data_IF_237819823106
#
_entry.id   IF_237819823106
#
_cell.length_a   1.000
_cell.length_b   1.000
_cell.length_c   1.000
_cell.angle_alpha   90.00
_cell.angle_beta   90.00
_cell.angle_gamma   90.00
#
_symmetry.space_group_name_H-M   'P 1'
#
loop_
_entity.id
_entity.type
_entity.pdbx_description
1 polymer ?
#
# COMPACT_ATOMS: atom_id res chain seq x y z
N UNK A 1 -13.88 -35.80 -12.04
CA UNK A 1 -13.98 -35.04 -10.38
C UNK A 1 -13.50 -33.59 -10.32
N UNK A 2 -14.69 -32.70 -9.95
CA UNK A 2 -14.24 -31.61 -10.06
C UNK A 2 -13.68 -31.08 -9.00
N UNK A 3 -12.18 -30.93 -9.00
CA UNK A 3 -11.46 -30.54 -7.19
C UNK A 3 -11.90 -29.46 -6.73
N UNK A 4 -11.89 -29.48 -5.31
CA UNK A 4 -13.04 -28.66 -4.18
C UNK A 4 -12.34 -27.40 -4.48
N UNK A 5 -10.97 -27.30 -4.72
CA UNK A 5 -10.42 -26.00 -4.64
C UNK A 5 -10.61 -25.23 -5.71
N UNK A 6 -10.89 -25.73 -7.18
CA UNK A 6 -11.11 -24.97 -8.23
C UNK A 6 -12.81 -24.04 -8.03
N UNK A 7 -13.81 -24.81 -7.39
CA UNK A 7 -14.78 -24.13 -6.89
C UNK A 7 -14.91 -23.26 -6.63
N UNK A 8 -13.84 -23.15 -4.82
CA UNK A 8 -13.67 -22.24 -3.88
C UNK A 8 -12.56 -20.96 -4.66
N UNK A 9 -12.25 -21.32 -5.90
CA UNK A 9 -11.51 -20.21 -6.14
C UNK A 9 -11.95 -19.40 -7.57
N UNK A 10 -12.98 -20.14 -8.11
CA UNK A 10 -14.04 -19.63 -9.28
C UNK A 10 -15.03 -18.99 -8.44
N UNK A 11 -15.37 -19.10 -7.02
CA UNK A 11 -16.23 -18.24 -6.25
C UNK A 11 -15.65 -16.80 -6.36
N UNK A 12 -14.21 -16.62 -5.11
CA UNK A 12 -13.48 -15.81 -4.96
C UNK A 12 -13.27 -14.84 -6.19
N UNK A 13 -12.71 -15.62 -7.02
CA UNK A 13 -12.40 -14.87 -8.54
C UNK A 13 -13.50 -13.98 -9.29
N UNK A 14 -14.84 -14.95 -8.91
CA UNK A 14 -16.20 -14.21 -9.51
C UNK A 14 -16.52 -12.52 -8.80
N UNK A 15 -16.36 -13.11 -7.19
CA UNK A 15 -16.49 -11.85 -6.29
C UNK A 15 -15.38 -11.10 -6.66
N UNK A 16 -14.31 -11.00 -6.61
CA UNK A 16 -13.21 -10.18 -7.19
C UNK A 16 -13.05 -9.30 -8.27
N UNK A 17 -14.04 -10.05 -9.62
CA UNK A 17 -14.46 -8.94 -10.29
C UNK A 17 -15.81 -8.47 -10.60
N UNK A 18 -16.77 -8.65 -9.86
CA UNK A 18 -18.01 -8.82 -9.92
C UNK A 18 -18.23 -7.47 -8.79
N UNK A 19 -18.15 -7.40 -7.42
CA UNK A 19 -17.76 -6.62 -6.87
C UNK A 19 -16.96 -5.04 -6.81
N UNK A 20 -16.17 -4.88 -7.59
CA UNK A 20 -16.19 -3.66 -7.99
C UNK A 20 -16.47 -3.05 -9.10
N UNK A 21 -17.01 -4.37 -10.42
CA UNK A 21 -17.91 -3.81 -10.93
C UNK A 21 -19.03 -3.41 -10.55
N UNK A 22 -19.54 -3.70 -9.65
CA UNK A 22 -21.08 -3.30 -9.06
C UNK A 22 -20.49 -1.96 -8.35
N UNK A 23 -19.78 -1.76 -7.50
CA UNK A 23 -18.77 -0.73 -6.79
C UNK A 23 -18.55 0.77 -7.82
N UNK A 24 -18.56 0.24 -9.22
CA UNK A 24 -18.61 1.07 -10.67
C UNK A 24 -19.93 2.29 -10.89
N UNK A 25 -20.62 1.27 -10.58
CA UNK A 25 -22.41 1.59 -10.71
C UNK A 25 -22.89 3.05 -10.17
N UNK A 26 -23.64 3.89 -10.70
CA UNK A 26 -23.73 5.05 -9.72
C UNK A 26 -24.63 4.61 -8.67
N UNK A 27 -25.19 3.39 -7.99
CA UNK A 27 -25.66 3.22 -6.83
C UNK A 27 -24.42 2.72 -5.96
N UNK A 28 -23.71 1.96 -6.82
CA UNK A 28 -22.61 1.26 -6.14
C UNK A 28 -21.52 2.86 -5.47
N UNK A 29 -21.41 3.72 -6.33
CA UNK A 29 -20.52 4.97 -5.88
C UNK A 29 -21.36 5.36 -4.64
N UNK A 30 -22.52 5.78 -4.72
CA UNK A 30 -23.30 6.03 -3.41
C UNK A 30 -23.34 5.20 -2.32
N UNK A 31 -23.44 3.98 -2.28
CA UNK A 31 -23.40 3.32 -1.17
C UNK A 31 -21.80 3.10 -0.75
N UNK A 32 -20.67 3.55 -1.60
CA UNK A 32 -19.45 3.39 -1.51
C UNK A 32 -19.01 4.43 -0.71
N UNK A 33 -19.40 6.14 -1.01
CA UNK A 33 -19.39 7.47 -0.49
C UNK A 33 -19.92 7.29 0.97
N UNK A 34 -20.61 6.63 1.32
CA UNK A 34 -21.14 6.96 2.49
C UNK A 34 -20.82 5.91 3.40
N UNK A 35 -20.09 4.56 2.70
CA UNK A 35 -19.75 3.89 3.47
C UNK A 35 -18.43 4.12 4.15
N UNK A 36 -17.40 5.02 3.34
CA UNK A 36 -16.09 6.25 3.46
C UNK A 36 -16.02 6.59 4.58
N UNK A 37 -17.62 7.41 4.31
CA UNK A 37 -17.74 8.93 5.83
C UNK A 37 -18.31 7.81 6.89
N UNK A 38 -18.95 6.60 7.44
CA UNK A 38 -19.52 6.23 8.01
C UNK A 38 -18.96 5.15 9.14
N UNK A 39 -18.69 3.95 8.16
CA UNK A 39 -17.78 2.49 8.20
C UNK A 39 -16.51 2.87 8.62
N UNK A 40 -15.94 2.46 9.40
CA UNK A 40 -14.60 2.26 9.95
C UNK A 40 -13.82 1.38 9.43
N UNK A 41 -12.47 1.73 8.38
CA UNK A 41 -12.26 1.01 7.84
C UNK A 41 -12.81 0.75 6.66
N UNK A 42 -13.89 1.12 6.19
CA UNK A 42 -14.38 1.03 4.37
C UNK A 42 -13.24 1.71 3.41
N UNK A 43 -12.86 2.58 4.24
CA UNK A 43 -11.77 3.77 2.75
C UNK A 43 -10.44 2.82 2.02
N UNK A 44 -10.53 1.04 3.22
CA UNK A 44 -9.52 0.04 2.03
C UNK A 44 -10.23 -0.46 0.95
N UNK A 45 -11.81 -0.23 1.09
CA UNK A 45 -12.58 -0.68 -0.46
C UNK A 45 -12.57 0.38 -1.79
N UNK A 46 -12.01 1.70 -1.33
CA UNK A 46 -12.07 2.41 -2.30
C UNK A 46 -10.95 2.65 -3.78
N UNK A 47 -10.09 1.11 -3.59
CA UNK A 47 -9.14 0.99 -4.46
C UNK A 47 -9.39 -0.43 -4.51
N UNK A 48 -10.72 -0.31 -5.28
CA UNK A 48 -11.44 -1.83 -5.31
C UNK A 48 -10.78 -2.61 -6.89
N UNK A 49 -9.57 -1.59 -7.13
CA UNK A 49 -9.06 -2.96 -8.52
C UNK A 49 -7.82 -3.47 -7.99
N UNK A 50 -7.34 -2.84 -6.31
CA UNK A 50 -6.75 -3.85 -5.52
C UNK A 50 -6.98 -5.30 -5.39
N UNK A 51 -8.73 -5.56 -5.15
CA UNK A 51 -9.21 -6.42 -4.82
C UNK A 51 -9.44 -7.91 -6.18
N UNK A 52 -9.00 -7.76 -7.36
CA UNK A 52 -9.51 -7.90 -8.53
C UNK A 52 -8.13 -9.18 -8.70
N UNK A 53 -6.95 -8.71 -8.30
CA UNK A 53 -5.02 -9.62 -7.94
C UNK A 53 -6.12 -10.64 -6.86
N UNK A 54 -6.95 -11.06 -6.51
CA UNK A 54 -7.54 -12.15 -5.93
C UNK A 54 -8.13 -13.06 -6.81
N UNK A 55 -8.48 -12.95 -7.92
CA UNK A 55 -8.40 -13.85 -9.30
C UNK A 55 -6.82 -14.23 -10.20
N UNK A 56 -6.38 -14.22 -9.65
CA UNK A 56 -4.68 -14.64 -10.02
C UNK A 56 -4.47 -16.15 -9.81
N UNK A 57 -4.90 -16.79 -8.91
CA UNK A 57 -4.77 -17.96 -8.61
C UNK A 57 -5.85 -18.79 -9.22
N UNK A 58 -6.56 -18.68 -9.76
CA UNK A 58 -7.85 -18.92 -10.50
C UNK A 58 -7.56 -19.02 -12.35
N UNK A 59 -6.83 -17.63 -12.56
CA UNK A 59 -6.37 -17.60 -13.78
C UNK A 59 -4.66 -18.31 -14.17
N UNK A 60 -4.00 -18.54 -13.45
CA UNK A 60 -3.17 -19.37 -13.28
C UNK A 60 -3.31 -20.73 -13.55
N UNK A 61 -4.16 -21.42 -12.75
CA UNK A 61 -4.75 -22.11 -13.05
C UNK A 61 -5.37 -22.58 -14.26
N UNK A 62 -6.47 -21.99 -14.61
CA UNK A 62 -6.75 -22.15 -15.60
C UNK A 62 -6.16 -22.28 -16.90
N UNK A 63 -5.77 -21.28 -16.76
CA UNK A 63 -4.08 -21.25 -18.33
C UNK A 63 -2.93 -22.28 -18.36
N UNK A 64 -2.37 -23.08 -17.00
CA UNK A 64 -2.04 -23.91 -16.43
C UNK A 64 -2.77 -25.49 -17.10
N UNK A 65 -4.19 -24.87 -16.92
CA UNK A 65 -5.05 -26.23 -18.04
C UNK A 65 -5.35 -26.21 -19.05
N UNK A 66 -5.72 -24.69 -19.65
CA UNK A 66 -5.44 -24.56 -21.17
C UNK A 66 -4.08 -25.12 -21.81
N UNK A 67 -3.29 -24.37 -21.16
CA UNK A 67 -2.05 -25.32 -21.97
C UNK A 67 -2.13 -26.73 -22.23
N UNK A 68 -2.20 -27.55 -21.03
CA UNK A 68 -2.18 -28.87 -20.99
C UNK A 68 -3.04 -29.63 -22.24
N UNK A 69 -4.44 -28.97 -22.03
CA UNK A 69 -5.49 -29.80 -22.65
C UNK A 69 -5.07 -29.08 -24.20
N UNK A 70 -4.33 -28.11 -24.43
CA UNK A 70 -4.13 -28.17 -26.11
C UNK A 70 -3.18 -28.86 -26.24
N UNK A 71 -1.82 -28.86 -25.44
CA UNK A 71 -0.92 -29.46 -25.77
C UNK A 71 -1.15 -31.30 -26.17
N UNK A 72 -2.15 -31.45 -25.72
CA UNK A 72 -2.95 -33.46 -25.87
C UNK A 72 -3.35 -33.33 -27.32
N UNK A 73 -3.45 -32.04 -27.93
CA UNK A 73 -4.30 -31.75 -29.69
C UNK A 73 -3.17 -31.38 -30.53
N UNK A 74 -1.78 -31.35 -30.30
CA UNK A 74 -1.29 -30.89 -31.35
C UNK A 74 -0.03 -31.93 -31.56
N UNK A 75 0.47 -32.08 -32.45
CA UNK A 75 2.16 -32.75 -32.50
C UNK A 75 3.08 -32.56 -32.05
N UNK A 76 3.11 -31.58 -31.64
CA UNK A 76 4.82 -31.17 -31.00
C UNK A 76 4.03 -30.63 -29.76
N UNK A 77 3.88 -31.22 -28.52
CA UNK A 77 3.26 -31.08 -27.09
C UNK A 77 4.12 -29.66 -26.45
N UNK A 78 5.31 -29.91 -26.97
CA UNK A 78 6.74 -28.84 -25.61
C UNK A 78 6.23 -27.76 -26.51
N UNK A 79 5.45 -27.23 -27.50
CA UNK A 79 5.54 -25.94 -28.35
C UNK A 79 4.77 -25.04 -27.79
N UNK A 80 3.35 -25.94 -26.83
CA UNK A 80 2.15 -25.55 -26.41
C UNK A 80 2.61 -24.06 -25.04
N UNK A 81 3.65 -25.10 -24.47
CA UNK A 81 4.33 -23.71 -23.35
C UNK A 81 4.66 -23.22 -23.64
N UNK A 82 5.82 -23.41 -24.61
CA UNK A 82 6.66 -22.17 -24.78
C UNK A 82 6.32 -21.00 -25.59
N UNK A 83 5.20 -21.74 -26.87
CA UNK A 83 4.20 -20.47 -27.01
C UNK A 83 3.79 -19.52 -26.07
N UNK A 84 2.89 -20.28 -24.90
CA UNK A 84 2.41 -19.97 -24.23
C UNK A 84 3.20 -18.77 -23.48
N UNK A 85 4.46 -18.85 -23.28
CA UNK A 85 5.26 -18.18 -21.96
C UNK A 85 5.26 -17.04 -23.31
N UNK A 86 6.16 -17.49 -24.75
CA UNK A 86 6.26 -16.28 -25.25
C UNK A 86 5.02 -15.54 -25.40
N UNK A 87 3.54 -15.30 -25.76
CA UNK A 87 2.58 -14.67 -25.33
C UNK A 87 2.65 -14.10 -24.41
N UNK A 88 2.59 -14.61 -23.25
CA UNK A 88 2.84 -13.47 -22.14
C UNK A 88 3.86 -12.70 -21.58
N UNK A 89 5.03 -12.87 -22.60
CA UNK A 89 6.34 -12.27 -22.40
C UNK A 89 6.09 -11.07 -23.52
N UNK A 90 5.88 -11.70 -24.93
CA UNK A 90 5.16 -10.59 -25.56
C UNK A 90 4.35 -9.63 -25.45
N UNK A 91 3.08 -10.09 -24.59
CA UNK A 91 2.44 -9.00 -24.06
C UNK A 91 2.68 -7.96 -23.03
N UNK A 92 4.09 -8.21 -22.64
CA UNK A 92 4.15 -6.94 -21.49
C UNK A 92 5.78 -6.28 -22.28
N UNK A 93 5.79 -5.82 -23.05
CA UNK A 93 7.23 -5.58 -23.80
C UNK A 93 7.71 -4.82 -22.65
N UNK A 94 6.81 -3.71 -22.11
CA UNK A 94 7.29 -2.47 -21.77
C UNK A 94 7.87 -2.79 -20.07
N UNK A 95 7.53 -3.79 -19.82
CA UNK A 95 7.93 -4.27 -18.52
C UNK A 95 9.79 -4.82 -17.80
N UNK A 96 9.61 -4.94 -19.67
CA UNK A 96 11.41 -5.23 -19.67
C UNK A 96 12.40 -4.08 -19.30
N UNK A 97 13.44 -3.79 -18.55
CA UNK A 97 14.16 -2.70 -18.57
C UNK A 97 13.51 -1.82 -18.04
N UNK A 98 12.99 -1.47 -17.08
CA UNK A 98 12.37 -0.69 -15.99
C UNK A 98 11.38 0.43 -17.38
N UNK A 99 10.15 -0.67 -17.36
CA UNK A 99 9.57 -0.37 -18.75
C UNK A 99 9.86 0.07 -19.87
N UNK A 100 10.58 -0.58 -20.62
CA UNK A 100 11.60 0.04 -21.94
C UNK A 100 12.09 1.25 -21.32
N UNK A 101 12.93 1.25 -20.21
CA UNK A 101 13.66 2.68 -19.89
C UNK A 101 13.11 3.75 -19.34
N UNK A 102 11.94 3.87 -19.01
CA UNK A 102 11.16 4.89 -18.51
C UNK A 102 10.93 5.05 -16.60
N UNK A 103 11.48 3.89 -16.41
CA UNK A 103 11.63 4.23 -14.74
C UNK A 103 13.51 4.20 -15.07
N UNK A 104 14.43 5.53 -14.50
CA UNK A 104 15.58 5.70 -14.30
C UNK A 104 15.54 5.86 -12.75
N UNK A 105 16.55 5.23 -12.16
CA UNK A 105 16.98 5.20 -10.59
C UNK A 105 17.33 7.01 -10.68
N UNK A 106 17.38 7.28 -9.55
CA UNK A 106 17.37 8.31 -8.85
C UNK A 106 18.10 8.05 -7.74
N UNK A 107 19.20 9.08 -7.36
CA UNK A 107 20.17 9.06 -6.35
C UNK A 107 19.59 10.76 -5.76
N UNK A 108 19.28 10.16 -4.33
CA UNK A 108 18.79 11.20 -3.73
C UNK A 108 20.03 12.23 -3.19
N UNK A 109 20.30 12.79 -2.63
CA UNK A 109 20.98 13.84 -1.99
C UNK A 109 21.52 13.86 -0.26
N UNK A 110 23.05 13.53 -0.21
CA UNK A 110 23.41 13.31 1.65
C UNK A 110 22.32 13.84 2.25
N UNK A 111 21.96 14.74 2.10
CA UNK A 111 21.60 15.10 2.84
C UNK A 111 20.22 14.65 3.95
N UNK A 112 19.47 13.87 2.95
CA UNK A 112 18.40 13.06 3.55
C UNK A 112 17.98 12.42 4.49
N UNK A 113 19.84 11.79 4.26
CA UNK A 113 20.44 10.58 4.93
C UNK A 113 20.94 11.49 6.63
N UNK A 114 21.17 12.72 6.24
CA UNK A 114 21.94 13.10 7.37
C UNK A 114 20.30 13.94 8.56
N UNK A 115 19.33 14.38 7.58
CA UNK A 115 18.26 14.79 8.35
C UNK A 115 17.57 13.35 8.95
N UNK A 116 17.49 12.26 8.22
CA UNK A 116 17.42 10.89 8.80
C UNK A 116 18.21 10.65 10.29
N UNK A 117 19.21 10.45 9.84
CA UNK A 117 20.16 10.27 11.43
C UNK A 117 19.79 11.53 12.48
N UNK A 118 19.71 12.51 12.41
CA UNK A 118 19.88 13.39 12.85
C UNK A 118 18.21 13.41 13.81
N UNK A 119 16.79 13.03 13.20
CA UNK A 119 15.87 12.18 13.82
C UNK A 119 15.95 10.86 14.42
N UNK A 120 16.42 9.99 13.85
CA UNK A 120 17.03 8.69 14.59
C UNK A 120 17.48 8.80 15.87
N UNK A 121 18.34 9.68 15.99
CA UNK A 121 19.45 9.74 17.51
C UNK A 121 18.36 10.87 18.24
N UNK A 122 17.58 11.75 17.95
CA UNK A 122 16.45 12.17 18.68
C UNK A 122 16.05 11.54 19.90
N UNK A 123 16.34 11.72 20.64
CA UNK A 123 14.94 11.39 22.04
C UNK A 123 13.51 11.78 21.60
N UNK A 124 13.34 13.07 21.17
CA UNK A 124 12.12 13.21 21.10
C UNK A 124 11.17 13.01 20.71
N UNK A 125 10.15 12.87 20.76
CA UNK A 125 8.94 12.07 20.09
C UNK A 125 8.34 12.82 19.59
N UNK A 126 7.58 13.01 18.05
CA UNK A 126 6.52 13.49 17.34
C UNK A 126 6.60 13.79 16.13
N UNK A 127 5.85 14.40 15.06
CA UNK A 127 5.79 14.48 13.77
C UNK A 127 6.50 15.10 12.97
N UNK A 128 6.99 15.20 11.66
CA UNK A 128 6.70 16.01 11.15
C UNK A 128 6.19 16.88 9.93
N UNK A 129 6.14 17.82 9.89
CA UNK A 129 5.73 18.48 9.10
C UNK A 129 6.10 19.07 7.76
N UNK A 130 6.30 19.56 6.76
CA UNK A 130 7.16 19.41 5.50
C UNK A 130 6.82 20.81 4.71
N UNK A 131 7.49 21.47 4.05
CA UNK A 131 7.01 22.38 3.58
C UNK A 131 8.35 22.49 2.29
N UNK A 132 7.90 22.94 1.11
CA UNK A 132 6.85 23.63 0.68
C UNK A 132 5.11 22.89 1.04
N UNK A 133 4.47 23.43 1.44
CA UNK A 133 2.91 22.65 1.15
C UNK A 133 2.89 22.24 0.04
N UNK A 134 1.40 20.72 -0.06
CA UNK A 134 1.42 20.04 -0.98
C UNK A 134 2.18 18.47 -1.06
N UNK A 135 1.65 17.51 -1.37
CA UNK A 135 2.82 16.01 -1.61
C UNK A 135 2.94 15.85 -2.86
N UNK A 136 3.31 16.78 -3.29
CA UNK A 136 3.78 16.55 -5.27
C UNK A 136 4.88 17.65 -4.56
N UNK A 137 6.31 16.89 -5.18
CA UNK A 137 7.57 17.49 -5.43
C UNK A 137 8.03 17.86 -6.79
N UNK A 138 8.77 18.27 -7.14
CA UNK A 138 9.46 18.85 -8.44
C UNK A 138 11.19 19.30 -8.24
N UNK A 139 12.20 18.34 -7.64
CA UNK A 139 13.43 18.27 -7.50
C UNK A 139 14.42 18.13 -8.71
N UNK A 140 15.43 19.15 -8.91
CA UNK A 140 16.48 18.83 -9.87
C UNK A 140 16.67 17.89 -9.73
N UNK A 141 17.19 16.53 -8.85
CA UNK A 141 17.07 15.61 -9.54
C UNK A 141 16.37 14.05 -9.99
N UNK A 142 14.91 14.33 -9.41
CA UNK A 142 13.55 13.80 -10.25
C UNK A 142 13.41 13.43 -11.49
N UNK A 143 13.60 14.51 -12.51
CA UNK A 143 13.27 14.49 -13.54
C UNK A 143 12.36 15.83 -13.74
N UNK A 144 11.43 16.09 -14.69
CA UNK A 144 10.28 17.01 -15.12
C UNK A 144 9.37 16.38 -14.29
N UNK A 145 9.03 15.21 -14.44
CA UNK A 145 7.23 14.64 -13.96
C UNK A 145 7.46 15.16 -12.33
N UNK A 146 6.69 15.55 -11.93
CA UNK A 146 6.26 15.79 -10.49
C UNK A 146 6.08 14.25 -10.04
N UNK A 147 7.11 13.92 -8.35
CA UNK A 147 6.99 13.06 -7.63
C UNK A 147 5.95 13.35 -6.04
N UNK A 148 5.96 11.83 -5.59
CA UNK A 148 5.47 11.90 -4.51
C UNK A 148 6.35 12.63 -3.92
N UNK A 149 6.40 13.62 -2.73
CA UNK A 149 6.77 13.69 -1.49
C UNK A 149 7.66 12.62 -0.64
N UNK A 150 9.46 12.58 -0.96
CA UNK A 150 10.22 11.54 -0.53
C UNK A 150 9.56 11.45 1.19
N UNK A 151 10.06 12.18 1.31
CA UNK A 151 10.20 12.14 3.39
C UNK A 151 9.52 11.32 4.28
N UNK A 152 8.09 10.71 3.81
CA UNK A 152 7.56 9.74 4.29
C UNK A 152 8.17 8.10 4.68
N UNK A 153 8.83 8.54 3.46
CA UNK A 153 9.48 6.83 3.14
C UNK A 153 10.81 7.19 3.38
N UNK A 154 11.60 8.24 3.62
CA UNK A 154 12.93 8.58 3.62
C UNK A 154 13.06 8.36 5.59
N UNK A 155 12.32 9.46 5.91
CA UNK A 155 12.51 10.01 7.40
C UNK A 155 11.42 8.86 8.67
N UNK A 156 12.35 8.48 9.37
CA UNK A 156 12.12 7.45 10.85
C UNK A 156 11.30 8.05 11.73
N UNK A 157 10.37 9.18 10.72
CA UNK A 157 9.04 9.88 11.71
C UNK A 157 7.93 9.07 10.89
N UNK A 158 6.60 10.07 11.38
CA UNK A 158 5.22 10.02 11.12
C UNK A 158 5.32 11.48 9.94
N UNK A 159 5.28 11.16 9.01
CA UNK A 159 4.98 12.74 8.21
C UNK A 159 3.63 13.26 7.79
N UNK A 160 3.46 14.63 8.14
CA UNK A 160 2.29 14.63 7.47
C UNK A 160 1.85 15.12 6.67
N UNK A 161 1.36 14.80 5.79
CA UNK A 161 0.96 14.73 4.04
C UNK A 161 -0.82 14.77 4.56
N UNK A 162 -1.02 16.12 4.04
CA UNK A 162 -2.67 16.10 3.47
C UNK A 162 -3.18 15.47 2.42
N UNK A 163 -2.63 14.70 1.61
CA UNK A 163 -3.09 13.63 0.75
C UNK A 163 -4.04 14.65 -0.43
N UNK A 164 -3.95 15.59 -0.57
CA UNK A 164 -4.44 16.54 -1.06
C UNK A 164 -3.99 16.57 -2.88
N UNK A 165 -5.18 16.33 -3.77
CA UNK A 165 -4.17 16.48 -5.11
C UNK A 165 -5.21 17.33 -5.92
N UNK A 166 -4.12 18.11 -6.61
CA UNK A 166 -4.38 19.19 -7.61
C UNK A 166 -3.92 18.46 -9.20
N UNK A 167 -5.51 18.83 -9.90
CA UNK A 167 -5.47 17.95 -10.78
C UNK A 167 -5.21 19.02 -11.68
N UNK A 168 -4.77 19.20 -12.44
CA UNK A 168 -4.59 20.41 -13.43
C UNK A 168 -4.33 21.80 -13.12
N UNK A 169 -4.84 22.77 -13.56
CA UNK A 169 -5.12 24.18 -13.19
C UNK A 169 -6.27 24.63 -12.37
N UNK A 170 -7.43 23.51 -12.19
CA UNK A 170 -8.55 23.91 -12.26
C UNK A 170 -9.51 23.22 -11.25
N UNK A 171 -8.65 22.00 -10.67
CA UNK A 171 -9.20 21.00 -9.88
C UNK A 171 -8.94 20.58 -8.28
N UNK A 172 -9.01 20.85 -7.37
CA UNK A 172 -8.51 20.26 -6.14
C UNK A 172 -9.32 19.03 -5.73
N UNK A 173 -8.47 17.98 -5.57
CA UNK A 173 -9.58 16.81 -4.59
C UNK A 173 -8.37 16.52 -3.07
N UNK A 174 -9.90 16.95 -2.52
CA UNK A 174 -9.45 17.08 -1.02
C UNK A 174 -8.65 15.88 -0.08
N UNK A 175 -7.63 16.03 -0.05
CA UNK A 175 -7.37 14.98 0.82
C UNK A 175 -8.15 14.14 2.68
N UNK A 176 -7.40 13.05 2.73
CA UNK A 176 -7.99 12.63 4.22
C UNK A 176 -7.44 13.24 5.56
N UNK A 177 -6.56 13.69 5.36
CA UNK A 177 -5.50 14.03 6.40
C UNK A 177 -5.99 15.44 7.05
N UNK A 178 -7.35 15.32 7.46
CA UNK A 178 -7.85 16.65 8.40
C UNK A 178 -6.39 17.64 9.44
N UNK A 179 -5.70 16.59 9.71
CA UNK A 179 -4.37 16.94 11.00
C UNK A 179 -3.37 17.75 10.27
N UNK A 180 -3.07 16.92 9.05
CA UNK A 180 -2.03 17.40 8.20
C UNK A 180 -2.55 18.83 7.61
N UNK A 181 -4.04 19.05 7.15
CA UNK A 181 -4.03 19.97 6.42
C UNK A 181 -4.02 21.59 7.69
N UNK A 182 -4.72 21.40 8.90
CA UNK A 182 -4.90 22.12 9.72
C UNK A 182 -3.56 22.92 10.08
N UNK A 183 -2.34 21.74 9.87
CA UNK A 183 -0.58 22.10 10.28
C UNK A 183 -0.31 22.82 9.27
N UNK A 184 -0.65 22.36 7.78
CA UNK A 184 -0.03 22.88 7.04
C UNK A 184 -0.60 24.54 6.46
N UNK A 185 -1.64 24.40 6.81
CA UNK A 185 -2.69 25.70 7.19
C UNK A 185 -1.90 26.74 8.02
N UNK A 186 -1.39 26.31 9.26
CA UNK A 186 -0.49 26.99 9.94
C UNK A 186 0.26 27.61 9.99
N UNK A 187 1.21 27.05 9.15
CA UNK A 187 2.62 26.71 8.52
C UNK A 187 2.38 28.20 7.49
N UNK A 188 1.53 28.11 6.50
CA UNK A 188 1.26 29.21 5.47
C UNK A 188 0.59 30.19 6.10
N UNK A 189 0.15 30.26 6.88
CA UNK A 189 -0.37 31.80 7.72
C UNK A 189 0.88 32.14 8.38
N UNK A 190 2.01 31.32 8.41
CA UNK A 190 3.04 31.96 9.83
C UNK A 190 2.62 31.76 11.14
N UNK A 191 1.99 30.89 11.49
CA UNK A 191 1.11 30.82 12.93
C UNK A 191 2.79 30.42 13.82
N UNK A 192 2.73 30.71 15.37
CA UNK A 192 3.69 30.56 16.28
C UNK A 192 3.73 29.07 16.65
N UNK A 193 5.25 28.85 16.98
CA UNK A 193 5.23 27.61 17.39
C UNK A 193 4.11 26.42 18.12
N UNK A 194 3.92 26.97 18.79
CA UNK A 194 2.54 26.49 20.14
C UNK A 194 1.21 26.02 19.10
N UNK A 195 1.37 26.64 17.77
CA UNK A 195 0.18 26.05 17.08
C UNK A 195 0.38 24.51 15.81
N UNK A 196 1.93 24.67 16.12
CA UNK A 196 2.23 23.55 15.55
C UNK A 196 2.61 22.14 16.70
N UNK A 197 3.18 22.34 17.84
CA UNK A 197 3.25 21.54 19.14
C UNK A 197 1.84 21.13 19.47
N UNK A 198 0.97 21.93 19.61
CA UNK A 198 -0.75 21.28 20.26
C UNK A 198 -1.40 20.30 19.19
N UNK A 199 -0.36 19.95 17.61
CA UNK A 199 -0.90 19.03 16.95
C UNK A 199 0.14 17.94 16.76
N UNK A 200 1.32 17.59 17.83
CA UNK A 200 2.03 16.80 18.20
C UNK A 200 3.11 17.05 16.86
N UNK A 201 3.38 18.29 16.40
CA UNK A 201 4.18 18.23 15.86
C UNK A 201 5.72 18.83 16.42
N UNK A 202 6.72 18.20 16.22
CA UNK A 202 8.13 18.17 16.50
C UNK A 202 9.35 18.90 15.67
N UNK A 203 8.80 18.39 14.46
CA UNK A 203 9.96 19.29 13.01
C UNK A 203 9.31 19.98 12.38
N UNK A 204 9.87 20.54 11.71
CA UNK A 204 9.54 21.20 10.38
C UNK A 204 10.91 20.93 9.28
N UNK A 205 10.29 20.09 8.12
CA UNK A 205 11.35 20.06 7.11
C UNK A 205 11.13 20.80 6.02
N UNK A 206 12.39 21.67 5.18
CA UNK A 206 11.62 22.96 4.20
C UNK A 206 13.11 22.35 3.12
N UNK A 207 12.48 21.45 2.15
CA UNK A 207 12.43 21.07 0.79
C UNK A 207 13.15 22.48 0.06
N UNK A 208 14.04 22.62 -0.11
CA UNK A 208 15.03 24.11 -0.12
C UNK A 208 15.09 24.31 -1.97
N UNK A 209 15.23 22.95 -3.08
CA UNK A 209 14.92 22.72 -4.18
C UNK A 209 13.88 22.54 -4.62
N UNK A 210 12.41 22.47 -4.15
CA UNK A 210 11.76 22.08 -5.04
C UNK A 210 10.41 23.20 -4.85
N UNK A 211 9.90 23.57 -5.43
CA UNK A 211 9.04 24.78 -5.69
C UNK A 211 7.76 24.32 -5.05
N UNK A 212 7.16 25.32 -4.65
CA UNK A 212 5.84 25.04 -4.34
C UNK A 212 5.21 25.95 -2.94
N UNK A 213 4.00 26.36 -2.52
CA UNK A 213 3.38 27.08 -1.47
C UNK A 213 4.38 27.57 -0.17
N UNK A 214 5.18 28.54 0.08
CA UNK A 214 5.58 28.91 1.61
C UNK A 214 4.68 29.53 2.15
N UNK A 215 3.64 30.55 1.60
CA UNK A 215 3.00 31.14 2.60
C UNK A 215 3.45 32.13 3.52
N UNK A 216 3.37 32.53 4.51
CA UNK A 216 4.21 33.42 5.51
C UNK A 216 4.99 32.69 6.67
N UNK A 217 5.16 30.95 6.26
CA UNK A 217 5.88 30.00 6.61
C UNK A 217 7.11 30.91 7.36
N UNK A 218 7.85 31.82 7.24
CA UNK A 218 9.04 32.13 7.17
C UNK A 218 8.90 32.72 8.71
N UNK A 219 8.00 32.98 9.13
CA UNK A 219 7.44 34.01 10.50
C UNK A 219 7.10 33.07 11.64
N UNK A 220 7.31 31.55 10.98
CA UNK A 220 7.06 30.28 12.19
C UNK A 220 8.32 30.05 12.33
N UNK A 221 9.51 29.63 11.17
CA UNK A 221 10.45 29.33 10.95
C UNK A 221 11.61 30.43 11.80
N UNK A 222 11.18 31.37 11.77
CA UNK A 222 12.55 32.33 12.36
C UNK A 222 12.26 32.18 13.82
N UNK A 223 10.83 31.46 14.43
CA UNK A 223 10.61 31.31 16.01
C UNK A 223 11.23 29.87 16.41
N UNK A 224 11.29 29.01 15.19
CA UNK A 224 12.10 27.22 15.31
C UNK A 224 13.59 27.58 15.65
N UNK A 225 14.09 26.42 16.45
CA UNK A 225 15.37 26.27 16.28
C UNK A 225 15.84 25.37 15.06
N UNK A 226 17.02 25.61 14.40
CA UNK A 226 17.86 24.90 13.40
C UNK A 226 18.16 24.22 13.67
N UNK A 227 18.27 22.90 13.42
CA UNK A 227 18.90 21.46 13.87
C UNK A 227 19.89 21.15 12.59
N UNK A 228 19.19 21.71 11.33
CA UNK A 228 20.36 20.98 9.86
C UNK A 228 19.82 21.68 8.99
N UNK A 229 20.79 22.40 8.12
CA UNK A 229 20.61 23.20 6.69
C UNK A 229 21.78 22.95 6.05
N UNK A 230 21.73 22.80 4.71
CA UNK A 230 22.15 22.89 3.69
C UNK A 230 21.19 23.15 2.45
N UNK A 231 21.99 23.15 1.19
CA UNK A 231 21.52 23.94 -0.17
C UNK A 231 20.13 23.41 -0.82
N UNK A 232 20.10 22.23 0.20
CA UNK A 232 18.96 21.09 -0.48
C UNK A 232 17.87 20.78 0.31
N UNK A 233 17.93 20.67 1.87
CA UNK A 233 17.21 20.40 2.95
C UNK A 233 17.68 21.52 4.57
N UNK A 234 16.58 21.94 4.80
CA UNK A 234 16.62 22.23 6.49
C UNK A 234 15.58 21.91 7.48
N UNK A 235 15.69 21.54 8.81
CA UNK A 235 15.09 20.75 9.51
C UNK A 235 15.76 21.97 10.68
N UNK A 236 14.12 22.05 11.37
CA UNK A 236 14.20 23.11 12.47
C UNK A 236 12.89 21.76 13.53
N UNK A 237 13.54 22.18 14.82
CA UNK A 237 12.86 21.68 16.02
C UNK A 237 11.60 22.97 16.52
N UNK A 238 10.07 22.34 16.66
CA UNK A 238 9.33 23.31 17.80
C UNK A 238 9.51 22.95 18.91
N UNK A 239 9.68 23.73 19.69
CA UNK A 239 9.73 23.64 20.91
C UNK A 239 8.27 23.30 21.58
N UNK A 240 8.69 22.66 23.12
CA UNK A 240 7.20 22.55 24.11
C UNK A 240 6.44 21.72 23.66
N UNK A 241 6.71 20.62 22.10
CA UNK A 241 5.82 19.59 21.85
C UNK A 241 5.12 18.59 23.45
N UNK A 242 4.14 18.41 23.36
CA UNK A 242 3.53 17.06 23.99
C UNK A 242 3.59 15.42 24.06
N UNK A 243 4.45 14.84 24.67
CA UNK A 243 4.83 13.85 23.77
C UNK A 243 2.97 12.87 23.80
N UNK A 244 3.40 12.29 22.39
CA UNK A 244 2.44 11.26 21.58
C UNK A 244 1.84 10.67 22.34
N UNK A 245 0.83 10.40 22.78
CA UNK A 245 0.35 9.26 23.32
C UNK A 245 0.37 7.65 22.39
N UNK A 246 1.59 7.46 22.36
CA UNK A 246 1.68 6.01 21.55
C UNK A 246 0.49 5.08 21.79
N UNK A 247 -0.26 5.05 22.59
CA UNK A 247 -1.49 3.91 23.11
C UNK A 247 -2.31 4.40 22.12
N UNK A 248 -2.75 5.35 21.64
CA UNK A 248 -3.80 5.21 20.46
C UNK A 248 -3.73 4.53 19.65
N UNK A 249 -5.16 3.43 19.16
CA UNK A 249 -4.65 2.60 18.30
C UNK A 249 -4.31 1.31 18.30
N UNK A 250 -3.10 1.20 19.53
CA UNK A 250 -2.59 0.08 19.77
C UNK A 250 -3.14 -1.32 19.89
N UNK A 251 -4.87 -1.00 20.62
CA UNK A 251 -5.40 -1.98 20.91
C UNK A 251 -5.82 -2.58 19.61
N UNK A 252 -6.25 -1.41 18.64
CA UNK A 252 -7.17 -2.26 17.49
C UNK A 252 -6.24 -2.42 16.74
N UNK A 253 -4.74 -1.86 16.61
CA UNK A 253 -3.99 -3.06 15.43
C UNK A 253 -3.71 -4.31 16.17
N UNK A 254 -3.48 -4.40 17.68
CA UNK A 254 -3.49 -5.81 18.39
C UNK A 254 -4.56 -6.56 17.93
N UNK A 255 -5.65 -6.10 18.12
CA UNK A 255 -6.63 -7.05 17.70
C UNK A 255 -7.11 -8.04 16.39
N UNK A 256 -6.96 -6.08 15.10
CA UNK A 256 -6.92 -7.13 13.83
C UNK A 256 -5.60 -8.06 13.71
N UNK A 257 -4.36 -7.71 14.43
CA UNK A 257 -3.22 -9.02 14.10
C UNK A 257 -3.77 -9.92 14.61
N UNK A 258 -4.48 -10.71 16.00
CA UNK A 258 -4.67 -11.10 16.88
C UNK A 258 -6.23 -11.87 15.40
N UNK A 259 -6.86 -11.14 14.62
CA UNK A 259 -8.41 -11.69 14.38
C UNK A 259 -7.45 -12.49 12.89
N UNK A 260 -6.48 -11.85 12.26
CA UNK A 260 -5.61 -12.41 11.37
C UNK A 260 -5.06 -13.44 11.30
N UNK A 261 -4.26 -13.64 12.58
CA UNK A 261 -3.33 -14.86 13.24
C UNK A 261 -4.46 -16.01 13.29
N UNK A 262 -6.09 -15.95 13.89
CA UNK A 262 -6.97 -16.95 14.05
C UNK A 262 -7.46 -17.34 13.05
N UNK A 263 -7.67 -16.27 11.79
CA UNK A 263 -7.90 -16.46 10.52
C UNK A 263 -7.09 -17.67 10.03
N UNK A 264 -5.88 -17.53 9.83
CA UNK A 264 -4.72 -18.01 9.27
C UNK A 264 -4.54 -19.76 10.44
N UNK A 265 -4.51 -19.76 11.38
CA UNK A 265 -4.71 -20.83 11.97
C UNK A 265 -5.97 -21.69 11.90
N UNK A 266 -7.18 -21.23 11.99
CA UNK A 266 -8.15 -22.34 11.56
C UNK A 266 -8.35 -22.39 9.84
N UNK A 267 -7.96 -21.83 9.26
CA UNK A 267 -7.20 -21.89 7.97
C UNK A 267 -6.07 -23.37 7.74
N UNK A 268 -5.05 -23.28 8.43
CA UNK A 268 -4.00 -24.20 8.11
C UNK A 268 -4.76 -25.48 8.99
N UNK A 269 -5.61 -25.40 10.30
CA UNK A 269 -5.79 -26.36 10.94
C UNK A 269 -6.70 -26.99 10.05
N UNK A 270 -8.04 -26.46 8.96
CA UNK A 270 -8.92 -27.12 8.14
C UNK A 270 -8.08 -28.08 7.22
N UNK A 271 -7.09 -27.23 6.78
CA UNK A 271 -5.75 -28.34 5.59
C UNK A 271 -5.79 -29.42 6.20
N UNK A 272 -4.90 -29.16 7.33
CA UNK A 272 -4.46 -30.56 8.25
C UNK A 272 -5.41 -31.41 8.77
N UNK A 273 -6.64 -31.22 8.96
CA UNK A 273 -7.89 -32.04 8.62
C UNK A 273 -8.36 -32.84 7.97
N UNK A 274 -8.03 -32.23 6.70
CA UNK A 274 -8.48 -32.71 5.22
C UNK A 274 -7.48 -33.51 4.79
N UNK A 275 -5.93 -33.42 4.73
CA UNK A 275 -5.18 -34.41 4.99
C UNK A 275 -5.11 -35.73 5.91
N UNK A 276 -5.43 -35.63 7.29
CA UNK A 276 -5.61 -36.63 7.95
C UNK A 276 -7.01 -37.73 7.11
N UNK A 277 -7.92 -36.96 6.99
CA UNK A 277 -9.27 -37.64 6.67
C UNK A 277 -8.89 -38.42 5.19
N UNK A 278 -8.29 -37.78 4.10
CA UNK A 278 -7.85 -38.40 3.58
C UNK A 278 -6.83 -39.55 3.38
N UNK A 279 -6.23 -38.98 4.17
CA UNK A 279 -4.92 -40.68 5.24
C UNK A 279 -5.58 -41.66 5.50
N UNK A 280 -6.76 -41.37 6.38
CA UNK A 280 -7.61 -42.45 7.08
C UNK A 280 -8.58 -43.14 6.28
N UNK A 281 -8.82 -42.54 5.08
CA UNK A 281 -9.70 -43.14 3.68
C UNK A 281 -8.64 -43.97 3.23
N UNK A 282 -7.94 -43.89 2.61
CA UNK A 282 -6.98 -44.77 2.01
C UNK A 282 -6.63 -46.02 2.73
N UNK A 283 -6.30 -45.67 4.32
CA UNK A 283 -6.19 -47.40 5.12
C UNK A 283 -6.99 -48.13 5.44
N UNK A 284 -8.51 -47.36 5.20
CA UNK A 284 -9.23 -48.33 5.20
C UNK A 284 -9.86 -48.86 3.85
N UNK A 285 -9.46 -48.41 2.69
CA UNK A 285 -9.48 -49.21 1.50
C UNK A 285 -8.77 -50.23 1.51
N UNK A 286 -7.54 -50.48 2.35
CA UNK A 286 -6.51 -51.62 1.66
C UNK A 286 -6.87 -52.67 2.51
N UNK A 287 -7.78 -53.02 3.16
CA UNK A 287 -8.32 -54.47 3.60
C UNK A 287 -8.47 -55.40 3.15
N UNK A 288 -7.58 -56.99 2.67
CA UNK A 288 -7.79 -57.61 1.86
C UNK A 288 -9.44 -58.58 2.16
N UNK A 289 -10.11 -58.26 1.13
CA UNK A 289 -11.68 -59.24 1.54
C UNK A 289 -11.33 -60.38 1.64
N UNK A 290 -11.45 -60.75 2.26
CA UNK A 290 -11.50 -62.58 2.57
C UNK A 290 -12.23 -62.98 1.92
N UNK A 291 -11.65 -63.89 1.14
CA UNK A 291 -12.91 -64.95 0.10
C UNK A 291 -13.05 -66.07 1.17
N UNK A 292 -14.09 -65.94 1.30
CA UNK A 292 -14.57 -67.72 2.30
C UNK A 292 -14.00 -68.76 0.88
N UNK A 293 -13.17 -69.98 1.28
CA UNK A 293 -12.78 -70.90 0.48
C UNK A 293 -14.42 -72.00 0.68
N UNK A 294 -14.31 -71.97 -0.33
CA UNK A 294 -15.88 -73.37 -0.12
C UNK A 294 -15.34 -74.64 -0.54
N UNK A 295 -15.33 -75.34 0.61
CA UNK A 295 -15.34 -76.66 0.61
C UNK A 295 -16.14 -77.39 -0.13
#
# INVERSE_FOLDING_TARGET
>A
RRHPVIGTLAVLAGLAVLLPALGATGWGLSVGAWAVVHVPGAGLLRDSQKWVALAAPLYALAAAAGVRALSKRVSVPGAVPVAAIAAVVLALPDLVWGVAGALKPVQYPPAWRQVAQHLELSKEAGDVAVLPAGMFRRFPYSGDAPVLDPAPRMLPRDVLQTGQLVVGQAATVGGEGARATRVEQFLLAGAGPQSLAEEDVRWVLVERTTPGPLGDSQRTLDQLEPIFADDELALYRVPGGIPPDLREGRGEALAAHLLWAALLAVGGLGVLQARRRRRRGFDAGDQPRHVPSRG
#
